data_IF_419868715393
#
_entry.id   IF_419868715393
#
_cell.length_a   1.000
_cell.length_b   1.000
_cell.length_c   1.000
_cell.angle_alpha   90.00
_cell.angle_beta   90.00
_cell.angle_gamma   90.00
#
_symmetry.space_group_name_H-M   'P 1'
#
loop_
_entity.id
_entity.type
_entity.pdbx_description
1 polymer ?
#
# COMPACT_ATOMS: atom_id res chain seq x y z
N UNK A 1 -13.69 -38.50 22.36
CA UNK A 1 -12.38 -37.63 22.31
C UNK A 1 -12.19 -36.10 21.82
N UNK A 2 -12.53 -35.22 22.47
CA UNK A 2 -12.92 -33.97 21.81
C UNK A 2 -11.29 -33.36 22.19
N UNK A 3 -10.70 -32.83 20.90
CA UNK A 3 -9.13 -32.22 20.57
C UNK A 3 -10.02 -30.68 20.93
N UNK A 4 -8.93 -29.97 22.06
CA UNK A 4 -8.92 -28.67 22.33
C UNK A 4 -7.87 -27.81 21.44
N UNK A 5 -8.39 -27.58 20.39
CA UNK A 5 -8.15 -26.37 19.85
C UNK A 5 -7.63 -25.51 20.27
N UNK A 6 -6.15 -25.49 20.58
CA UNK A 6 -5.41 -24.16 21.12
C UNK A 6 -6.12 -22.90 21.12
N UNK A 7 -7.01 -22.21 22.07
CA UNK A 7 -7.60 -20.84 22.30
C UNK A 7 -6.51 -20.38 22.59
N UNK A 8 -5.37 -20.49 22.55
CA UNK A 8 -4.75 -19.30 22.67
C UNK A 8 -4.12 -18.24 21.95
N UNK A 9 -4.78 -18.30 20.21
CA UNK A 9 -4.69 -17.09 19.57
C UNK A 9 -5.86 -16.40 19.91
N UNK A 10 -6.80 -16.29 19.93
CA UNK A 10 -8.18 -15.97 20.33
C UNK A 10 -7.80 -14.79 21.42
N UNK A 11 -7.19 -14.97 22.32
CA UNK A 11 -7.17 -14.20 23.25
C UNK A 11 -5.57 -12.93 23.16
N UNK A 12 -4.41 -13.19 22.19
CA UNK A 12 -4.07 -12.63 22.00
C UNK A 12 -4.23 -11.28 20.74
N UNK A 13 -5.34 -11.18 19.98
CA UNK A 13 -5.70 -10.79 19.28
C UNK A 13 -7.04 -9.59 20.27
N UNK A 14 -7.22 -10.24 21.53
CA UNK A 14 -7.72 -9.39 22.38
C UNK A 14 -6.80 -8.42 23.23
N UNK A 15 -5.74 -8.59 23.21
CA UNK A 15 -4.66 -7.87 23.55
C UNK A 15 -4.81 -6.30 22.58
N UNK A 16 -5.11 -5.30 22.42
CA UNK A 16 -4.74 -3.76 22.22
C UNK A 16 -5.24 -3.63 20.71
N UNK A 17 -6.53 -3.84 20.27
CA UNK A 17 -6.50 -2.91 19.67
C UNK A 17 -7.19 -2.15 20.02
N UNK A 18 -6.72 -1.16 21.13
CA UNK A 18 -6.87 -0.09 21.60
C UNK A 18 -6.74 0.90 20.41
N UNK A 19 -7.37 2.00 20.05
CA UNK A 19 -6.93 2.98 18.86
C UNK A 19 -5.58 3.15 18.48
N UNK A 20 -4.67 3.41 19.48
CA UNK A 20 -3.56 3.09 19.14
C UNK A 20 -2.54 2.79 17.92
N UNK A 21 -3.75 1.53 17.14
CA UNK A 21 -2.82 1.28 15.98
C UNK A 21 -3.48 2.04 14.78
N UNK A 22 -4.40 2.84 15.17
CA UNK A 22 -4.40 3.57 13.83
C UNK A 22 -3.67 4.47 14.18
N UNK A 23 -2.23 4.61 14.14
CA UNK A 23 -1.52 5.58 14.27
C UNK A 23 -1.98 6.43 12.94
N UNK A 24 -2.38 7.59 13.16
CA UNK A 24 -2.54 8.55 12.00
C UNK A 24 -1.32 8.60 11.89
N UNK A 25 -0.57 8.23 10.56
CA UNK A 25 0.63 8.01 9.88
C UNK A 25 0.60 9.36 8.91
N UNK A 26 0.86 10.58 10.11
CA UNK A 26 1.11 11.97 9.48
C UNK A 26 2.78 11.38 9.37
N UNK A 27 2.79 10.74 8.12
CA UNK A 27 4.14 11.41 7.18
C UNK A 27 4.69 12.12 6.57
N UNK A 28 5.81 12.67 6.97
CA UNK A 28 6.57 14.14 6.83
C UNK A 28 6.49 13.97 5.34
N UNK A 29 5.95 15.15 4.83
CA UNK A 29 5.65 15.44 3.09
C UNK A 29 7.01 15.60 2.71
N UNK A 30 7.82 15.17 1.62
CA UNK A 30 8.81 15.04 0.94
C UNK A 30 8.81 16.31 0.00
N UNK A 31 10.17 17.32 0.33
CA UNK A 31 9.88 18.39 -0.65
C UNK A 31 10.57 17.81 -1.75
N UNK A 32 10.76 18.55 -2.83
CA UNK A 32 11.31 18.61 -4.37
C UNK A 32 12.92 19.15 -4.01
N UNK A 33 13.26 17.86 -4.94
CA UNK A 33 14.89 17.59 -4.82
C UNK A 33 14.99 18.59 -5.63
N UNK A 34 15.65 20.47 -5.53
CA UNK A 34 15.85 21.50 -6.61
C UNK A 34 16.86 21.14 -7.61
N UNK A 35 17.84 20.46 -7.46
CA UNK A 35 18.26 19.74 -8.54
C UNK A 35 19.21 18.61 -8.74
N UNK A 36 18.02 17.72 -9.01
CA UNK A 36 18.14 15.80 -9.21
C UNK A 36 19.36 15.37 -9.87
N UNK A 37 19.57 16.56 -10.92
CA UNK A 37 20.79 15.92 -11.75
C UNK A 37 22.07 16.25 -11.25
N UNK A 38 22.67 16.55 -9.85
CA UNK A 38 23.76 17.05 -9.39
C UNK A 38 23.76 15.89 -8.28
N UNK A 39 22.74 15.27 -7.85
CA UNK A 39 22.94 13.53 -6.98
C UNK A 39 24.22 13.55 -7.52
N UNK A 40 25.42 13.15 -6.77
CA UNK A 40 26.57 12.07 -6.75
C UNK A 40 26.12 10.85 -7.09
N UNK A 41 26.60 10.24 -8.38
CA UNK A 41 26.61 8.78 -8.38
C UNK A 41 26.57 7.99 -7.43
N UNK A 42 27.51 7.86 -6.27
CA UNK A 42 27.86 7.24 -4.96
C UNK A 42 26.78 7.48 -3.94
N UNK A 43 25.79 8.67 -4.03
CA UNK A 43 24.63 8.62 -3.14
C UNK A 43 23.77 7.75 -3.91
N UNK A 44 23.13 7.70 -5.06
CA UNK A 44 22.39 7.23 -6.00
C UNK A 44 22.33 5.78 -5.76
N UNK A 45 23.39 5.17 -5.84
CA UNK A 45 23.64 3.57 -5.90
C UNK A 45 23.38 3.47 -4.53
N UNK A 46 23.75 4.16 -3.49
CA UNK A 46 23.67 3.68 -1.79
C UNK A 46 22.28 3.58 -2.05
N UNK A 47 20.97 5.25 -2.12
CA UNK A 47 19.92 4.84 -1.70
C UNK A 47 19.14 3.77 -2.66
N UNK A 48 19.53 3.40 -3.46
CA UNK A 48 19.31 2.05 -4.74
C UNK A 48 19.47 0.72 -3.71
N UNK A 49 20.62 0.34 -3.41
CA UNK A 49 21.07 -0.80 -2.91
C UNK A 49 20.35 -1.01 -1.27
N UNK A 50 20.17 0.12 -0.59
CA UNK A 50 19.20 0.20 0.38
C UNK A 50 17.92 -0.67 0.24
N UNK A 51 17.43 0.78 -0.68
CA UNK A 51 15.77 0.58 -0.74
C UNK A 51 15.67 -1.08 -1.39
N UNK A 52 16.38 -1.53 -2.41
CA UNK A 52 16.12 -3.24 -2.99
C UNK A 52 16.17 -3.97 -1.56
N UNK A 53 17.11 -3.89 -0.93
CA UNK A 53 17.21 -4.67 0.20
C UNK A 53 16.20 -4.40 1.28
N UNK A 54 15.74 -3.33 1.45
CA UNK A 54 14.59 -3.51 2.12
C UNK A 54 13.29 -3.67 1.76
N UNK A 55 13.10 -3.55 0.08
CA UNK A 55 11.72 -4.16 -0.25
C UNK A 55 12.44 -5.55 -0.51
N UNK A 56 13.51 -6.54 -1.27
CA UNK A 56 13.77 -7.61 -0.81
C UNK A 56 13.23 -8.51 0.92
N UNK A 57 13.34 -7.74 1.69
CA UNK A 57 13.73 -8.31 2.88
C UNK A 57 11.83 -8.28 3.32
N UNK A 58 11.18 -7.37 2.66
CA UNK A 58 10.09 -7.40 3.53
C UNK A 58 9.02 -7.81 1.79
N UNK A 59 9.10 -8.49 1.02
CA UNK A 59 8.88 -8.81 0.07
C UNK A 59 7.70 -7.68 -0.92
N UNK A 60 8.74 -6.19 -0.88
CA UNK A 60 7.99 -5.07 -1.40
C UNK A 60 8.58 -4.94 -2.50
N UNK A 61 7.41 -4.18 -3.72
CA UNK A 61 7.59 -4.10 -5.01
C UNK A 61 7.92 -2.30 -4.79
N UNK A 62 7.65 -1.42 -4.08
CA UNK A 62 8.13 -0.04 -4.44
C UNK A 62 8.34 0.47 -2.43
N UNK A 63 9.06 1.70 -2.40
CA UNK A 63 9.47 2.39 -1.04
C UNK A 63 9.54 3.64 -1.65
N UNK A 64 7.99 4.76 -0.72
CA UNK A 64 8.70 5.96 -0.31
C UNK A 64 10.19 6.27 0.42
N UNK A 65 10.74 6.89 0.63
CA UNK A 65 11.72 7.52 1.53
C UNK A 65 11.14 8.40 2.60
N UNK A 66 10.11 8.31 2.82
CA UNK A 66 9.62 9.52 3.51
C UNK A 66 9.33 8.19 4.99
N UNK A 67 9.16 6.79 4.64
CA UNK A 67 9.11 6.22 5.40
C UNK A 67 10.43 5.64 6.45
N UNK A 68 11.80 6.34 6.12
CA UNK A 68 12.88 6.29 6.56
C UNK A 68 13.07 7.02 8.36
N UNK A 69 13.97 5.86 8.94
CA UNK A 69 13.94 6.82 10.52
C UNK A 69 14.76 7.97 10.33
N UNK A 70 15.17 8.76 11.13
CA UNK A 70 16.12 9.87 10.97
C UNK A 70 17.31 9.71 10.92
N UNK A 71 18.00 8.23 11.52
CA UNK A 71 18.90 7.45 11.86
C UNK A 71 19.67 7.13 10.24
N UNK A 72 18.12 6.18 9.19
CA UNK A 72 18.24 6.02 7.87
C UNK A 72 18.09 6.80 6.95
N UNK A 73 17.99 8.26 7.17
CA UNK A 73 18.01 9.42 6.46
C UNK A 73 19.46 9.79 6.37
N UNK A 74 20.49 9.79 7.82
CA UNK A 74 21.71 10.18 7.89
C UNK A 74 22.37 9.21 7.15
N UNK A 75 22.55 8.13 7.05
CA UNK A 75 22.89 6.90 6.90
C UNK A 75 23.13 7.52 5.10
N UNK A 76 22.08 7.47 4.53
CA UNK A 76 21.72 7.91 3.12
C UNK A 76 22.71 9.19 2.52
N UNK A 77 22.65 10.16 3.76
CA UNK A 77 23.27 11.34 3.26
C UNK A 77 22.13 11.96 2.93
N UNK A 78 21.32 11.87 3.54
CA UNK A 78 19.60 12.85 2.88
C UNK A 78 20.23 13.81 4.57
N UNK A 79 19.44 15.00 4.62
CA UNK A 79 18.68 15.81 5.67
C UNK A 79 18.62 15.28 7.14
N UNK A 80 19.00 15.57 7.92
CA UNK A 80 18.01 14.97 9.36
C UNK A 80 16.43 15.10 9.16
N UNK A 81 16.16 16.51 8.68
CA UNK A 81 14.93 17.13 9.00
C UNK A 81 14.15 16.86 7.81
N UNK A 82 14.11 17.14 6.51
CA UNK A 82 13.30 16.49 5.55
C UNK A 82 13.64 15.08 4.79
N UNK A 83 12.73 14.27 4.84
CA UNK A 83 13.05 13.33 3.75
C UNK A 83 12.78 13.42 2.46
N UNK A 84 14.23 12.97 1.50
CA UNK A 84 13.69 13.07 -0.23
C UNK A 84 12.85 12.75 -0.64
N UNK A 85 12.19 13.26 -1.52
CA UNK A 85 11.03 13.33 -2.54
C UNK A 85 11.15 11.57 -3.34
N UNK A 86 11.95 10.46 -3.05
CA UNK A 86 12.42 9.93 -3.79
C UNK A 86 11.45 8.60 -3.15
N UNK A 87 11.19 7.79 -4.59
CA UNK A 87 10.63 6.27 -4.51
C UNK A 87 11.65 5.27 -5.31
N UNK A 88 11.83 4.19 -4.58
CA UNK A 88 11.91 2.83 -5.18
C UNK A 88 10.86 2.12 -5.91
N UNK A 89 11.21 1.81 -6.97
CA UNK A 89 9.99 1.41 -7.99
C UNK A 89 10.58 -0.05 -8.51
N UNK A 90 9.74 -1.02 -8.48
CA UNK A 90 10.54 -2.62 -9.42
C UNK A 90 9.01 -3.10 -9.91
N UNK A 91 9.15 -2.96 -11.26
CA UNK A 91 7.91 -3.76 -11.75
C UNK A 91 7.43 -5.50 -11.42
N UNK A 92 5.91 -5.55 -11.42
CA UNK A 92 5.59 -6.87 -10.42
C UNK A 92 6.60 -8.24 -11.61
N UNK A 93 6.55 -7.49 -12.70
CA UNK A 93 6.75 -9.01 -13.60
C UNK A 93 8.62 -8.98 -13.63
N UNK A 94 9.28 -8.18 -12.97
CA UNK A 94 10.48 -8.54 -12.59
C UNK A 94 11.00 -8.35 -11.60
N UNK A 95 10.46 -8.62 -10.29
CA UNK A 95 10.71 -8.95 -8.94
C UNK A 95 12.35 -9.43 -8.94
N UNK A 96 12.88 -10.22 -9.69
CA UNK A 96 13.72 -10.63 -9.64
C UNK A 96 15.20 -9.56 -9.89
N UNK A 97 14.93 -8.66 -10.82
CA UNK A 97 15.35 -7.58 -11.35
C UNK A 97 15.67 -6.47 -9.95
N UNK A 98 16.38 -5.73 -10.43
CA UNK A 98 17.03 -4.28 -9.60
C UNK A 98 15.68 -2.99 -10.35
N UNK A 99 15.27 -2.39 -9.19
CA UNK A 99 14.32 -1.25 -9.68
C UNK A 99 14.99 -0.32 -9.95
N UNK A 100 14.58 0.39 -10.26
CA UNK A 100 14.67 1.89 -9.99
C UNK A 100 14.34 2.85 -8.80
N UNK A 101 15.53 3.55 -8.83
CA UNK A 101 15.35 4.74 -8.06
C UNK A 101 14.19 6.12 -9.05
N UNK A 102 13.45 6.40 -8.26
CA UNK A 102 12.34 7.88 -9.33
C UNK A 102 12.91 8.87 -7.88
N UNK A 103 13.28 9.87 -8.63
CA UNK A 103 13.82 10.96 -7.94
C UNK A 103 12.49 12.18 -8.62
N UNK A 104 12.18 12.86 -7.50
CA UNK A 104 10.63 13.87 -7.78
C UNK A 104 9.61 13.18 -8.70
N UNK A 105 9.16 12.39 -8.55
CA UNK A 105 8.01 11.43 -8.98
C UNK A 105 6.66 12.24 -8.73
N UNK A 106 6.13 12.32 -9.86
CA UNK A 106 5.02 12.31 -9.94
C UNK A 106 4.14 11.64 -11.30
N UNK A 107 2.74 11.38 -10.21
CA UNK A 107 1.60 10.73 -11.01
C UNK A 107 1.04 11.44 -12.11
N UNK A 108 0.44 10.78 -12.60
CA UNK A 108 -0.49 11.27 -13.56
C UNK A 108 -1.40 9.81 -14.01
N UNK A 109 -2.87 10.23 -13.40
CA UNK A 109 -3.71 9.33 -13.82
C UNK A 109 -4.27 8.96 -15.69
N UNK A 110 -4.28 8.17 -15.88
CA UNK A 110 -4.53 8.08 -17.18
C UNK A 110 -6.25 7.59 -17.40
N UNK A 111 -6.93 8.20 -16.86
CA UNK A 111 -8.16 7.87 -17.19
C UNK A 111 -8.96 7.56 -18.66
N UNK A 112 -8.58 8.31 -19.82
CA UNK A 112 -8.50 7.77 -20.71
C UNK A 112 -8.72 6.39 -21.39
N UNK A 113 -7.60 5.45 -21.05
CA UNK A 113 -7.25 4.21 -20.88
C UNK A 113 -7.72 3.05 -19.98
N UNK A 114 -8.06 3.42 -18.62
CA UNK A 114 -8.11 3.14 -17.76
C UNK A 114 -9.83 3.48 -16.63
N UNK A 115 -10.15 2.64 -15.87
CA UNK A 115 -11.18 2.94 -14.67
C UNK A 115 -10.47 2.60 -13.53
N UNK A 116 -11.02 3.69 -12.39
CA UNK A 116 -11.08 2.81 -10.81
C UNK A 116 -11.42 1.86 -10.59
N UNK A 117 -10.16 0.51 -10.41
CA UNK A 117 -10.90 -0.12 -9.64
C UNK A 117 -10.48 -0.36 -8.19
N UNK A 118 -11.41 -1.18 -7.56
CA UNK A 118 -10.96 -1.75 -6.50
C UNK A 118 -9.45 -2.29 -6.70
N UNK A 119 -8.58 -2.28 -4.99
CA UNK A 119 -7.17 -2.84 -4.91
C UNK A 119 -7.21 -3.04 -3.51
N UNK A 120 -6.62 -3.88 -2.99
CA UNK A 120 -5.98 -4.74 -2.48
C UNK A 120 -4.69 -3.76 -1.79
N UNK A 121 -4.64 -3.16 -0.81
CA UNK A 121 -3.21 -2.92 -0.34
C UNK A 121 -3.23 -2.92 1.07
N UNK A 122 -1.58 -3.00 1.16
CA UNK A 122 -1.41 -2.92 3.20
C UNK A 122 0.11 -1.55 3.10
N UNK A 123 -0.04 -0.96 4.30
CA UNK A 123 0.59 0.23 4.52
C UNK A 123 1.88 -0.07 5.65
N UNK A 124 3.32 0.00 5.55
CA UNK A 124 3.77 -0.06 6.95
C UNK A 124 3.73 0.77 7.85
N UNK A 125 2.88 2.47 7.12
CA UNK A 125 2.65 3.31 7.85
C UNK A 125 1.11 3.19 8.34
N UNK A 126 0.52 2.23 7.93
CA UNK A 126 -0.56 2.11 9.04
C UNK A 126 -0.44 0.84 9.27
N UNK A 127 -0.69 0.86 10.55
CA UNK A 127 -0.69 -0.84 11.52
C UNK A 127 0.25 -1.89 11.34
N UNK A 128 1.41 -0.99 10.67
CA UNK A 128 2.62 -2.18 10.51
C UNK A 128 2.42 -3.09 8.99
N UNK A 129 1.68 -2.78 8.28
CA UNK A 129 1.41 -3.34 7.49
C UNK A 129 0.60 -4.58 7.50
N UNK A 130 0.00 -5.09 8.93
CA UNK A 130 -0.73 -5.93 9.87
C UNK A 130 -2.14 -6.16 8.98
N UNK A 131 -2.80 -5.44 8.74
CA UNK A 131 -4.19 -4.84 8.05
C UNK A 131 -4.06 -4.52 6.34
N UNK A 132 -4.95 -5.57 5.82
CA UNK A 132 -5.33 -5.27 4.49
C UNK A 132 -6.40 -3.86 4.23
N UNK A 133 -6.38 -2.77 3.22
CA UNK A 133 -7.68 -2.16 2.89
C UNK A 133 -7.77 -2.24 1.49
N UNK A 134 -9.14 -2.04 1.06
CA UNK A 134 -9.57 -1.85 -0.06
C UNK A 134 -9.82 -0.54 -0.69
N UNK A 135 -8.75 0.04 -1.56
CA UNK A 135 -8.53 1.10 -2.15
C UNK A 135 -9.12 1.21 -3.99
N UNK A 136 -9.64 2.68 -3.95
CA UNK A 136 -10.40 3.06 -5.43
C UNK A 136 -8.79 3.46 -6.03
N UNK A 137 -8.01 2.72 -7.35
CA UNK A 137 -6.80 2.77 -8.07
C UNK A 137 -7.01 3.01 -9.38
N UNK A 138 -6.68 4.23 -10.12
CA UNK A 138 -6.54 3.80 -11.45
C UNK A 138 -5.82 2.35 -12.12
N UNK A 139 -6.72 2.18 -13.10
CA UNK A 139 -6.07 0.94 -13.36
C UNK A 139 -4.64 1.03 -14.38
N UNK A 140 -4.58 2.42 -14.90
CA UNK A 140 -3.99 2.59 -15.60
C UNK A 140 -2.54 4.23 -15.34
N UNK A 141 -1.92 4.70 -15.12
CA UNK A 141 -1.35 5.92 -14.89
C UNK A 141 -0.19 6.05 -15.92
N UNK A 142 1.05 7.12 -15.10
CA UNK A 142 1.80 7.40 -16.17
C UNK A 142 2.95 8.18 -14.84
N UNK A 143 3.88 7.57 -14.54
CA UNK A 143 4.90 7.96 -13.49
C UNK A 143 6.10 8.76 -14.01
N UNK A 144 6.23 10.23 -13.85
CA UNK A 144 7.04 11.18 -14.31
C UNK A 144 8.25 11.57 -13.78
N UNK A 145 9.49 11.73 -13.65
CA UNK A 145 10.54 12.07 -12.34
C UNK A 145 12.51 11.35 -13.28
N UNK A 146 12.86 11.86 -12.30
CA UNK A 146 14.42 11.35 -12.84
C UNK A 146 14.44 9.70 -12.10
N UNK A 147 15.27 9.53 -13.15
CA UNK A 147 15.18 7.26 -12.98
C UNK A 147 16.77 7.35 -12.95
N UNK A 148 17.11 6.44 -11.95
CA UNK A 148 18.27 5.93 -11.49
C UNK A 148 18.05 4.23 -11.57
N UNK A 149 18.51 3.13 -12.16
CA UNK A 149 18.58 2.45 -12.35
C UNK A 149 20.06 1.28 -11.78
N UNK A 150 20.98 2.34 -11.29
CA UNK A 150 22.27 1.77 -11.22
C UNK A 150 23.09 1.91 -12.31
N UNK A 151 22.95 1.83 -13.57
CA UNK A 151 23.59 2.38 -14.93
C UNK A 151 23.35 3.50 -15.26
N UNK A 152 22.12 3.77 -15.67
CA UNK A 152 21.36 5.01 -16.12
C UNK A 152 20.76 6.41 -15.17
N UNK A 153 20.68 7.21 -15.78
CA UNK A 153 20.36 8.56 -14.55
C UNK A 153 19.42 9.49 -16.00
N UNK A 154 18.03 9.25 -16.13
CA UNK A 154 18.12 10.27 -16.86
C UNK A 154 16.00 11.00 -16.64
N UNK A 155 15.70 11.86 -17.24
CA UNK A 155 14.39 12.25 -17.03
C UNK A 155 13.61 11.46 -17.86
N UNK A 156 12.57 10.72 -17.33
CA UNK A 156 11.63 9.79 -18.15
C UNK A 156 10.29 9.92 -17.77
N UNK A 157 9.47 9.43 -18.26
CA UNK A 157 7.99 9.48 -18.31
C UNK A 157 7.89 7.91 -18.48
N UNK A 158 6.83 6.61 -17.58
CA UNK A 158 6.93 5.46 -18.12
C UNK A 158 4.97 5.43 -17.63
N UNK A 159 4.64 4.58 -18.65
CA UNK A 159 3.31 3.76 -18.14
C UNK A 159 2.99 2.99 -17.15
N UNK A 160 2.30 2.80 -16.33
CA UNK A 160 1.78 2.03 -15.73
C UNK A 160 0.73 0.60 -15.80
N UNK A 161 0.04 -0.12 -15.31
CA UNK A 161 -0.99 -1.05 -15.33
C UNK A 161 -0.90 -1.90 -14.19
N UNK A 162 -2.47 -2.13 -13.98
CA UNK A 162 -3.03 -3.48 -13.08
C UNK A 162 -2.66 -2.68 -11.55
N UNK A 163 -1.36 -3.99 -10.68
CA UNK A 163 -0.85 -3.49 -9.51
C UNK A 163 0.04 -2.30 -9.55
N UNK A 164 1.13 -2.55 -10.71
CA UNK A 164 2.08 -1.44 -10.67
C UNK A 164 1.22 0.00 -10.75
N UNK A 165 0.32 0.17 -11.57
CA UNK A 165 -0.39 1.78 -11.55
C UNK A 165 -0.43 1.75 -10.21
N UNK A 166 -1.47 1.13 -9.19
CA UNK A 166 -1.63 1.37 -7.83
C UNK A 166 -0.36 1.59 -6.96
N UNK A 167 0.75 0.75 -6.99
CA UNK A 167 1.89 0.71 -6.27
C UNK A 167 2.61 2.32 -6.30
N UNK A 168 2.99 2.46 -7.57
CA UNK A 168 3.50 3.74 -7.98
C UNK A 168 2.73 4.82 -6.83
N UNK A 169 0.82 5.00 -7.23
CA UNK A 169 0.41 6.01 -6.73
C UNK A 169 0.38 5.94 -5.16
N UNK A 170 0.23 4.99 -4.58
CA UNK A 170 0.95 4.70 -2.97
C UNK A 170 1.90 5.52 -2.86
N UNK A 171 3.02 5.31 -3.11
CA UNK A 171 4.40 6.04 -2.83
C UNK A 171 4.00 7.51 -2.60
N UNK A 172 3.48 7.65 -4.24
CA UNK A 172 3.61 8.94 -4.36
C UNK A 172 2.72 9.71 -3.59
N UNK A 173 1.85 9.03 -3.08
CA UNK A 173 0.91 9.68 -1.89
C UNK A 173 1.80 9.87 -0.87
N UNK A 174 1.97 8.89 -0.19
CA UNK A 174 3.54 8.91 1.22
C UNK A 174 4.42 10.31 1.09
N UNK A 175 5.31 10.61 -0.46
CA UNK A 175 5.82 11.62 -0.55
C UNK A 175 4.72 12.94 -0.31
N UNK A 176 3.62 13.18 -0.42
CA UNK A 176 2.83 14.52 0.19
C UNK A 176 2.32 14.03 1.52
N UNK A 177 3.02 13.31 2.14
CA UNK A 177 2.37 13.20 3.77
C UNK A 177 1.19 12.79 4.13
N UNK A 178 0.71 11.92 2.93
CA UNK A 178 -0.60 11.34 3.03
C UNK A 178 -0.66 9.81 2.57
N UNK A 179 -1.91 9.05 3.76
CA UNK A 179 -1.81 7.56 3.28
C UNK A 179 -3.42 7.48 2.97
N UNK A 180 -3.66 5.90 2.66
CA UNK A 180 -5.36 6.02 2.57
C UNK A 180 -5.81 6.02 3.63
N UNK A 181 -5.57 6.72 4.92
CA UNK A 181 -6.83 7.26 5.80
C UNK A 181 -6.80 8.35 5.44
N UNK A 182 -5.99 8.91 4.95
CA UNK A 182 -6.77 10.75 4.46
C UNK A 182 -7.61 10.63 2.89
N UNK A 183 -8.14 9.74 2.35
CA UNK A 183 -8.31 9.78 1.11
C UNK A 183 -9.79 8.17 1.54
N UNK A 184 -10.62 9.03 3.00
CA UNK A 184 -11.55 7.86 3.24
C UNK A 184 -13.09 7.88 1.97
N UNK A 185 -12.86 8.34 1.35
CA UNK A 185 -13.93 8.17 -0.04
C UNK A 185 -13.53 7.20 -0.83
N UNK A 186 -12.19 7.08 -1.12
CA UNK A 186 -11.79 5.94 -1.74
C UNK A 186 -11.47 4.65 -1.38
N UNK A 187 -12.09 4.60 -0.47
CA UNK A 187 -12.08 3.27 0.48
C UNK A 187 -13.04 2.86 0.28
N UNK A 188 -13.58 1.26 0.17
CA UNK A 188 -14.30 0.39 -0.03
C UNK A 188 -14.88 0.21 1.39
N UNK A 189 -16.10 -0.48 1.95
CA UNK A 189 -16.28 -1.13 3.32
C UNK A 189 -17.10 -2.41 2.28
N UNK A 190 -16.25 -3.36 2.99
CA UNK A 190 -16.52 -4.62 2.57
C UNK A 190 -17.89 -5.62 3.42
N UNK A 191 -18.56 -4.54 3.97
CA UNK A 191 -20.15 -4.74 4.45
C UNK A 191 -21.05 -4.62 3.63
N UNK A 192 -20.66 -3.17 2.91
CA UNK A 192 -21.57 -2.66 1.77
C UNK A 192 -21.71 -3.69 0.94
N UNK A 193 -23.03 -3.68 0.50
CA UNK A 193 -23.34 -4.56 -0.67
C UNK A 193 -22.94 -4.51 -2.16
N UNK A 194 -22.96 -2.61 -2.19
CA UNK A 194 -22.28 -2.30 -3.80
C UNK A 194 -20.61 -2.00 -3.94
N UNK A 195 -20.00 -2.26 -2.56
CA UNK A 195 -18.78 -1.96 -2.16
C UNK A 195 -18.33 -3.75 -2.44
N UNK A 196 -18.85 -4.30 -1.86
CA UNK A 196 -18.44 -5.80 -1.98
C UNK A 196 -18.90 -6.37 -3.71
N UNK A 197 -19.90 -5.94 -4.30
CA UNK A 197 -20.48 -6.68 -5.37
C UNK A 197 -19.32 -5.75 -6.42
N UNK A 198 -18.46 -4.21 -6.15
CA UNK A 198 -17.42 -3.95 -6.93
C UNK A 198 -16.36 -5.05 -6.86
N UNK A 199 -16.02 -5.47 -5.56
CA UNK A 199 -14.81 -6.30 -5.15
C UNK A 199 -14.39 -7.57 -5.81
N UNK A 200 -16.11 -7.96 -5.64
CA UNK A 200 -15.99 -9.52 -6.26
C UNK A 200 -15.92 -9.27 -7.88
N UNK A 201 -16.49 -8.39 -8.82
CA UNK A 201 -16.27 -8.13 -10.34
C UNK A 201 -14.92 -8.35 -10.70
N UNK A 202 -13.83 -8.09 -9.72
CA UNK A 202 -12.22 -8.20 -10.22
C UNK A 202 -11.82 -9.47 -9.98
N UNK A 203 -12.65 -10.61 -9.57
CA UNK A 203 -12.25 -12.04 -9.04
C UNK A 203 -12.93 -12.27 -10.49
N UNK A 204 -11.90 -12.72 -11.49
CA UNK A 204 -12.58 -13.51 -12.52
C UNK A 204 -13.40 -14.94 -12.14
N UNK A 205 -14.17 -15.33 -13.71
CA UNK A 205 -15.15 -16.31 -13.28
C UNK A 205 -14.59 -17.69 -12.91
N UNK A 206 -14.55 -17.70 -11.47
CA UNK A 206 -14.24 -18.79 -11.15
C UNK A 206 -15.97 -19.24 -10.15
N UNK A 207 -15.97 -20.60 -10.21
CA UNK A 207 -16.84 -21.43 -9.08
C UNK A 207 -16.30 -21.07 -7.88
N UNK A 208 -18.00 -20.56 -7.44
CA UNK A 208 -17.15 -19.94 -5.23
C UNK A 208 -16.29 -18.62 -5.36
N UNK A 209 -16.12 -17.86 -5.80
CA UNK A 209 -15.65 -16.61 -5.89
C UNK A 209 -15.48 -16.00 -4.85
N UNK A 210 -16.37 -15.81 -3.89
CA UNK A 210 -16.57 -15.36 -2.81
C UNK A 210 -15.62 -16.14 -1.38
N UNK A 211 -15.72 -17.36 -1.54
CA UNK A 211 -15.31 -18.24 -0.85
C UNK A 211 -13.82 -18.15 -1.14
N UNK A 212 -13.45 -18.41 -2.03
CA UNK A 212 -11.64 -18.68 -2.94
C UNK A 212 -10.94 -17.04 -2.40
N UNK A 213 -11.92 -15.62 -2.50
CA UNK A 213 -11.38 -14.26 -2.20
C UNK A 213 -11.35 -14.34 -1.06
N UNK A 214 -12.23 -14.52 0.00
CA UNK A 214 -11.93 -14.84 1.40
C UNK A 214 -10.56 -15.64 2.05
N UNK A 215 -10.48 -16.78 1.47
CA UNK A 215 -9.68 -17.57 1.64
C UNK A 215 -7.87 -16.56 1.33
N UNK A 216 -7.97 -16.06 0.22
CA UNK A 216 -7.27 -14.89 -0.83
C UNK A 216 -6.94 -14.08 0.46
N UNK A 217 -8.18 -13.35 1.50
CA UNK A 217 -7.79 -12.51 2.23
C UNK A 217 -7.26 -12.76 3.30
N UNK A 218 -8.15 -14.01 3.99
CA UNK A 218 -7.32 -14.90 5.20
C UNK A 218 -6.13 -14.99 5.01
N UNK A 219 -5.10 -15.65 3.81
CA UNK A 219 -4.06 -15.60 3.97
C UNK A 219 -3.00 -14.73 3.34
N UNK A 220 -3.50 -13.33 2.96
CA UNK A 220 -2.71 -12.44 2.87
C UNK A 220 -2.63 -11.51 4.09
N UNK A 221 -3.30 -10.99 4.66
CA UNK A 221 -4.14 -10.52 5.61
C UNK A 221 -4.94 -10.96 6.94
N UNK A 222 -4.17 -11.88 7.32
CA UNK A 222 -4.54 -13.06 8.66
C UNK A 222 -5.32 -11.66 9.80
N UNK A 223 -4.54 -10.74 10.18
CA UNK A 223 -4.53 -9.77 11.44
C UNK A 223 -6.13 -8.90 11.06
N UNK A 224 -6.67 -9.17 9.87
CA UNK A 224 -7.79 -8.33 9.85
C UNK A 224 -7.77 -6.89 8.32
N UNK A 225 -8.87 -6.52 8.25
CA UNK A 225 -9.04 -5.24 7.52
C UNK A 225 -9.23 -3.97 8.07
N UNK A 226 -8.79 -2.95 7.87
CA UNK A 226 -9.14 -2.08 7.55
C UNK A 226 -10.40 -1.69 6.54
N UNK A 227 -11.09 -0.70 7.23
CA UNK A 227 -12.11 -0.86 6.56
C UNK A 227 -12.74 1.34 6.72
N UNK A 228 -13.32 2.02 6.03
CA UNK A 228 -13.82 3.48 6.47
C UNK A 228 -15.53 2.96 6.92
N UNK A 229 -16.33 3.26 8.08
CA UNK A 229 -17.61 3.40 8.28
C UNK A 229 -18.05 5.08 7.83
N UNK A 230 -18.88 4.69 6.27
CA UNK A 230 -19.45 6.36 6.18
C UNK A 230 -20.22 5.97 7.08
N UNK A 231 -20.97 5.89 7.45
CA UNK A 231 -22.20 6.04 8.60
C UNK A 231 -21.54 6.61 9.82
N UNK A 232 -20.64 6.00 10.46
CA UNK A 232 -20.04 6.27 11.92
C UNK A 232 -19.10 7.50 11.69
N UNK A 233 -18.62 7.78 10.01
CA UNK A 233 -17.66 8.36 9.66
C UNK A 233 -15.91 8.46 10.55
N UNK A 234 -15.75 6.70 10.95
CA UNK A 234 -14.73 6.43 11.24
C UNK A 234 -14.33 5.18 10.64
N UNK A 235 -12.76 4.66 11.37
CA UNK A 235 -12.51 3.80 10.81
C UNK A 235 -12.54 2.53 11.78
N UNK A 236 -12.88 1.41 11.00
CA UNK A 236 -12.82 0.08 12.05
C UNK A 236 -12.03 -1.17 11.92
N UNK A 237 -11.60 -2.14 12.16
CA UNK A 237 -10.98 -3.15 12.04
C UNK A 237 -12.12 -4.19 11.61
N UNK A 238 -12.05 -5.08 10.46
CA UNK A 238 -12.64 -6.26 10.79
C UNK A 238 -11.74 -7.41 10.57
N UNK A 239 -12.05 -8.49 10.62
CA UNK A 239 -11.89 -9.50 11.30
C UNK A 239 -11.61 -11.01 10.07
N UNK A 240 -10.52 -10.57 9.28
CA UNK A 240 -10.48 -11.63 8.30
C UNK A 240 -10.68 -13.14 8.68
N UNK A 241 -10.88 -13.47 9.92
CA UNK A 241 -11.76 -14.46 9.97
C UNK A 241 -13.01 -14.91 10.07
N UNK A 242 -14.12 -13.95 10.31
CA UNK A 242 -15.14 -13.33 10.31
C UNK A 242 -15.79 -13.90 9.22
N UNK A 243 -16.71 -14.77 9.89
CA UNK A 243 -17.83 -15.76 8.52
C UNK A 243 -18.67 -14.22 8.33
N UNK A 244 -18.88 -12.70 8.33
CA UNK A 244 -19.22 -11.93 8.25
C UNK A 244 -18.92 -10.95 7.08
N UNK A 245 -17.83 -11.54 6.89
CA UNK A 245 -16.54 -10.94 5.72
C UNK A 245 -17.69 -10.94 4.04
N UNK A 246 -18.09 -9.88 3.49
CA UNK A 246 -19.04 -9.51 2.78
C UNK A 246 -20.39 -10.03 2.84
N UNK A 247 -21.08 -10.19 3.86
CA UNK A 247 -21.64 -10.95 4.83
C UNK A 247 -22.71 -10.06 4.94
N UNK A 248 -24.00 -9.74 4.78
CA UNK A 248 -25.07 -9.33 5.61
C UNK A 248 -25.37 -10.51 6.26
N UNK A 249 -25.24 -9.76 7.64
CA UNK A 249 -26.35 -10.48 8.65
C UNK A 249 -27.92 -9.98 8.42
N UNK A 250 -28.63 -10.90 7.92
CA UNK A 250 -29.87 -10.86 6.55
C UNK A 250 -30.91 -10.38 8.14
N UNK A 251 -30.14 -11.06 9.20
CA UNK A 251 -30.73 -11.27 10.69
C UNK A 251 -30.69 -9.96 11.48
N UNK A 252 -29.72 -9.08 11.16
CA UNK A 252 -29.68 -7.57 11.85
C UNK A 252 -29.79 -6.37 11.46
N UNK A 253 -30.80 -6.56 10.42
CA UNK A 253 -31.74 -5.59 10.30
C UNK A 253 -33.15 -5.54 9.94
N UNK A 254 -33.31 -6.81 10.42
CA UNK A 254 -35.23 -7.19 10.32
C UNK A 254 -35.79 -6.54 12.10
#
# INVERSE_FOLDING_TARGET
MTSEINYRGQRELEIHLKEPLLQHGQLPSAPEINDPLNIPDNLLQSWLSYAKQRCDMNGYLCLAFTELSEEERFKLGFSKDLPPRVIYYRRSDQILETGALIINPLARENLEFGYNRPMIEGCGSIAYGQLGYFIKRPTVSSTTGYYYDGSSYSFKTFGSSGIDSGNSIHEITHLNGETAMDHPKELFDIRDANDWNKILEIVKPVENKEERFREVLKRAFPNGFLIYNRERKKFEVVDAHSNTLGGFDNDRYR
#
